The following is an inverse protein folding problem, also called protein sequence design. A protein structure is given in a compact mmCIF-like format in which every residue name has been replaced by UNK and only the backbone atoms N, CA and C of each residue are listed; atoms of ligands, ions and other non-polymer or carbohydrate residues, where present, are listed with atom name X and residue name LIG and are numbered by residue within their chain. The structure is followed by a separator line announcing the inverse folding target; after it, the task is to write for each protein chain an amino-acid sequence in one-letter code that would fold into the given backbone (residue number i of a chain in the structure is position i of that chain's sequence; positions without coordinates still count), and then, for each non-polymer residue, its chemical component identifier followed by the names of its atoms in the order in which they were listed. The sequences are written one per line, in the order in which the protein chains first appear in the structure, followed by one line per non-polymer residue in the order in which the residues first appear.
data_IF_334310576243
#
_entry.id   IF_334310576243
#
_cell.length_a   1.000
_cell.length_b   1.000
_cell.length_c   1.000
_cell.angle_alpha   90.00
_cell.angle_beta   90.00
_cell.angle_gamma   90.00
#
_symmetry.space_group_name_H-M   'P 1'
#
loop_
_entity.id
_entity.type
_entity.pdbx_description
1 polymer ?
#
# COMPACT_ATOMS: atom_id res chain seq x y z
N UNK A 1 5.16 -24.25 0.55
CA UNK A 1 4.71 -24.02 1.70
C UNK A 1 3.08 -24.05 1.88
N UNK A 2 2.16 -24.77 2.79
CA UNK A 2 0.91 -24.80 2.77
C UNK A 2 0.52 -24.50 4.34
N UNK A 3 0.02 -23.10 3.84
CA UNK A 3 -0.66 -22.18 4.91
C UNK A 3 -1.90 -22.92 5.60
N UNK A 4 -1.92 -23.39 6.50
CA UNK A 4 -3.32 -24.00 6.98
C UNK A 4 -3.84 -22.94 7.97
N UNK A 5 -3.59 -22.41 8.52
CA UNK A 5 -4.22 -21.13 9.73
C UNK A 5 -3.95 -19.85 9.29
N UNK A 6 -4.31 -18.69 9.11
CA UNK A 6 -4.03 -17.52 8.96
C UNK A 6 -4.99 -16.49 9.78
N UNK A 7 -3.99 -15.46 10.29
CA UNK A 7 -4.53 -14.33 11.16
C UNK A 7 -4.80 -12.98 10.25
N UNK A 8 -6.00 -12.66 11.36
CA UNK A 8 -6.12 -11.36 10.45
C UNK A 8 -6.08 -10.48 11.80
N UNK A 9 -5.37 -9.27 11.94
CA UNK A 9 -5.65 -8.00 12.65
C UNK A 9 -5.97 -6.96 11.96
N UNK A 10 -7.30 -6.50 12.26
CA UNK A 10 -7.77 -5.91 11.07
C UNK A 10 -8.44 -6.10 9.56
N UNK A 11 -9.92 -5.56 9.73
CA UNK A 11 -10.79 -6.33 8.64
C UNK A 11 -11.39 -5.21 7.80
N UNK A 12 -10.50 -3.73 7.55
CA UNK A 12 -10.75 -3.14 6.54
C UNK A 12 -11.04 -3.65 5.13
N UNK A 13 -10.64 -2.41 4.38
CA UNK A 13 -11.21 -2.52 2.62
C UNK A 13 -9.71 -3.72 2.65
N UNK A 14 -8.36 -3.47 2.76
CA UNK A 14 -7.39 -4.57 2.31
C UNK A 14 -7.61 -5.79 3.22
N UNK A 15 -7.48 -5.77 4.58
CA UNK A 15 -7.45 -6.95 5.30
C UNK A 15 -8.53 -7.72 5.29
N UNK A 16 -9.93 -7.57 5.00
CA UNK A 16 -11.20 -7.99 4.23
C UNK A 16 -11.09 -8.76 2.88
N UNK A 17 -10.47 -7.76 1.84
CA UNK A 17 -9.95 -8.09 0.45
C UNK A 17 -9.24 -9.40 0.51
N UNK A 18 -8.06 -9.27 1.13
CA UNK A 18 -7.09 -10.38 1.21
C UNK A 18 -7.19 -11.59 1.57
N UNK A 19 -8.31 -11.54 2.77
CA UNK A 19 -9.11 -12.69 3.78
C UNK A 19 -10.02 -13.35 2.31
N UNK A 20 -10.49 -12.51 1.98
CA UNK A 20 -12.03 -12.91 0.62
C UNK A 20 -11.07 -13.26 -0.31
N UNK A 21 -9.82 -12.96 -0.66
CA UNK A 21 -9.17 -13.33 -1.59
C UNK A 21 -8.61 -15.09 -1.29
N UNK A 22 -7.85 -15.09 -0.11
CA UNK A 22 -7.43 -16.54 0.13
C UNK A 22 -8.48 -17.72 0.42
N UNK A 23 -9.70 -17.15 0.98
CA UNK A 23 -11.02 -17.95 1.24
C UNK A 23 -11.64 -18.50 -0.04
N UNK A 24 -11.30 -17.75 -1.02
CA UNK A 24 -11.83 -18.10 -2.35
C UNK A 24 -10.87 -19.02 -3.52
N UNK A 25 -9.71 -18.66 -2.73
CA UNK A 25 -8.71 -19.47 -4.15
C UNK A 25 -8.27 -20.78 -3.08
N UNK A 26 -7.98 -20.76 -1.81
CA UNK A 26 -7.90 -21.74 -0.16
C UNK A 26 -9.07 -21.85 0.72
N UNK A 27 -10.20 -22.26 0.17
CA UNK A 27 -11.07 -22.75 0.68
C UNK A 27 -11.01 -23.51 2.21
N UNK A 28 -9.94 -24.02 2.40
CA UNK A 28 -10.09 -25.62 3.30
C UNK A 28 -8.89 -24.36 4.52
N UNK A 29 -8.20 -23.60 4.04
CA UNK A 29 -7.30 -22.46 4.90
C UNK A 29 -8.20 -21.86 6.07
N UNK A 30 -8.17 -22.09 7.02
CA UNK A 30 -8.98 -21.67 8.57
C UNK A 30 -7.94 -20.01 8.40
N UNK A 31 -9.56 -19.05 8.45
CA UNK A 31 -8.92 -18.00 8.43
C UNK A 31 -9.53 -16.86 10.35
N UNK A 32 -8.83 -16.40 10.91
CA UNK A 32 -9.33 -15.81 11.77
C UNK A 32 -9.08 -14.46 11.97
N UNK A 33 -10.12 -13.75 12.68
CA UNK A 33 -9.76 -11.94 12.60
C UNK A 33 -10.04 -11.62 14.09
N UNK A 34 -9.37 -10.52 14.21
CA UNK A 34 -9.97 -9.20 14.86
C UNK A 34 -10.15 -8.33 14.55
N UNK A 35 -10.87 -7.11 15.15
CA UNK A 35 -11.22 -5.80 14.38
C UNK A 35 -11.59 -4.78 15.73
N UNK A 36 -11.56 -3.68 15.78
CA UNK A 36 -11.81 -2.34 16.08
C UNK A 36 -13.59 -2.56 16.82
N UNK A 37 -14.22 -3.26 15.94
CA UNK A 37 -16.01 -3.77 16.22
C UNK A 37 -16.22 -5.04 15.98
N UNK A 38 -16.98 -5.39 16.57
CA UNK A 38 -17.92 -6.47 16.52
C UNK A 38 -18.63 -7.34 15.34
N UNK A 39 -19.05 -5.90 14.97
CA UNK A 39 -20.17 -5.94 13.81
C UNK A 39 -19.02 -6.29 12.42
N UNK A 40 -18.04 -6.07 12.73
CA UNK A 40 -17.05 -6.94 11.27
C UNK A 40 -16.45 -8.02 11.31
N UNK A 41 -16.26 -8.24 12.51
CA UNK A 41 -16.03 -9.87 12.82
C UNK A 41 -17.80 -10.06 12.38
N UNK A 42 -18.56 -10.38 12.86
CA UNK A 42 -20.32 -10.86 12.75
C UNK A 42 -20.45 -10.99 11.04
N UNK A 43 -19.96 -9.49 10.50
CA UNK A 43 -20.40 -9.51 8.93
C UNK A 43 -19.13 -10.59 7.88
N UNK A 44 -18.05 -10.61 8.51
CA UNK A 44 -17.25 -11.55 7.86
C UNK A 44 -17.70 -12.74 8.28
N UNK A 45 -17.81 -13.19 9.84
CA UNK A 45 -18.38 -14.69 9.81
C UNK A 45 -19.50 -15.35 8.89
N UNK A 46 -20.63 -14.00 9.04
CA UNK A 46 -22.00 -14.72 8.05
C UNK A 46 -21.89 -14.66 6.57
N UNK A 47 -20.30 -14.14 6.18
CA UNK A 47 -20.29 -14.28 4.76
C UNK A 47 -18.98 -15.04 4.50
N UNK A 48 -19.11 -16.22 5.52
CA UNK A 48 -17.89 -17.57 5.83
C UNK A 48 -16.54 -17.08 5.33
N UNK A 49 -16.09 -15.69 5.32
CA UNK A 49 -14.64 -15.40 5.08
C UNK A 49 -13.82 -15.85 6.20
N UNK A 50 -14.13 -15.75 7.41
CA UNK A 50 -13.57 -15.92 8.81
C UNK A 50 -14.06 -16.93 9.48
N UNK A 51 -13.88 -17.96 10.36
CA UNK A 51 -14.26 -19.04 11.19
C UNK A 51 -14.15 -19.04 12.78
N UNK A 52 -14.03 -17.76 12.99
CA UNK A 52 -14.19 -16.88 14.33
C UNK A 52 -15.87 -15.74 14.26
N UNK A 53 -16.86 -15.79 15.27
CA UNK A 53 -17.27 -14.79 15.23
C UNK A 53 -17.40 -13.96 16.78
N UNK A 54 -16.88 -13.87 17.43
CA UNK A 54 -16.43 -12.91 18.39
C UNK A 54 -15.04 -12.45 17.66
N UNK A 55 -14.75 -11.27 19.01
CA UNK A 55 -13.58 -10.53 18.95
C UNK A 55 -12.30 -11.95 19.62
N UNK A 56 -11.40 -11.95 19.11
CA UNK A 56 -9.97 -12.73 19.50
C UNK A 56 -9.02 -11.79 20.00
N UNK A 57 -8.21 -12.56 21.12
CA UNK A 57 -7.46 -11.58 21.79
C UNK A 57 -6.33 -12.07 21.22
N UNK A 58 -4.14 -11.28 21.25
CA UNK A 58 -3.81 -11.80 21.00
C UNK A 58 -3.36 -13.33 20.53
N UNK A 59 -3.47 -14.10 21.69
CA UNK A 59 -3.14 -15.52 22.45
C UNK A 59 -4.08 -16.19 21.41
N UNK A 60 -5.46 -15.77 20.92
CA UNK A 60 -5.44 -16.85 19.85
C UNK A 60 -5.03 -17.03 18.68
N UNK A 61 -4.17 -16.06 18.26
CA UNK A 61 -3.35 -16.30 17.37
C UNK A 61 -2.09 -17.05 17.38
N UNK A 62 -1.24 -17.72 18.30
CA UNK A 62 -0.66 -18.23 18.73
C UNK A 62 -0.56 -19.70 17.95
N UNK A 63 -1.54 -20.37 16.90
CA UNK A 63 -0.94 -21.66 15.98
C UNK A 63 -1.17 -21.06 14.60
N UNK A 64 -1.26 -19.88 14.33
CA UNK A 64 -0.89 -19.16 12.56
C UNK A 64 0.22 -19.45 12.20
N UNK A 65 0.10 -19.71 10.92
CA UNK A 65 1.24 -19.99 10.07
C UNK A 65 1.50 -18.16 9.30
N UNK A 66 0.46 -17.56 9.03
CA UNK A 66 0.71 -16.15 9.11
C UNK A 66 -0.39 -15.43 9.59
N UNK A 67 0.14 -14.14 10.10
CA UNK A 67 -0.84 -13.07 10.97
C UNK A 67 -0.43 -11.72 10.22
N UNK A 68 -1.59 -11.61 9.40
CA UNK A 68 -1.60 -9.81 8.33
C UNK A 68 -1.98 -9.11 9.82
N UNK A 69 -1.34 -7.76 9.72
CA UNK A 69 -1.55 -6.58 10.72
C UNK A 69 -2.06 -5.65 9.46
N UNK A 70 -3.45 -5.03 9.82
CA UNK A 70 -4.22 -4.87 8.46
C UNK A 70 -4.56 -3.45 9.20
N UNK A 71 -4.01 -2.74 10.37
CA UNK A 71 -4.56 -1.47 10.88
C UNK A 71 -3.58 -0.52 10.46
N UNK A 72 -3.86 1.25 11.01
CA UNK A 72 -3.56 1.58 10.45
C UNK A 72 -1.67 1.50 11.65
N UNK A 73 -0.83 1.80 10.92
CA UNK A 73 0.77 2.14 11.22
C UNK A 73 1.22 1.66 13.16
N UNK A 74 0.61 2.70 13.60
CA UNK A 74 0.81 3.06 14.96
C UNK A 74 0.13 1.94 16.16
N UNK A 75 -1.05 1.26 15.08
CA UNK A 75 -2.11 0.77 15.97
C UNK A 75 -1.17 -0.91 15.75
N UNK A 76 -0.99 -1.45 14.52
CA UNK A 76 -0.27 -2.37 14.07
C UNK A 76 1.29 -2.77 15.37
N UNK A 77 1.71 -1.61 15.62
CA UNK A 77 3.21 -1.57 16.58
C UNK A 77 2.54 -2.22 17.85
N UNK A 78 1.68 -1.55 18.54
CA UNK A 78 0.95 -2.17 19.84
C UNK A 78 0.29 -3.55 19.64
N UNK A 79 -0.34 -3.72 18.83
CA UNK A 79 -0.64 -5.21 18.50
C UNK A 79 0.85 -6.36 18.28
N UNK A 80 2.09 -5.67 17.67
CA UNK A 80 2.87 -6.53 17.69
C UNK A 80 3.44 -7.03 18.89
N UNK A 81 3.67 -5.58 19.47
CA UNK A 81 4.19 -5.66 21.39
C UNK A 81 3.55 -6.62 22.15
N UNK A 82 1.82 -7.42 21.95
CA UNK A 82 0.64 -7.76 22.45
C UNK A 82 1.21 -9.09 21.54
N UNK A 83 1.89 -9.49 20.84
CA UNK A 83 1.59 -10.81 19.60
C UNK A 83 2.99 -11.49 20.52
N UNK A 84 4.09 -10.68 20.65
CA UNK A 84 5.14 -10.88 20.48
C UNK A 84 5.77 -12.39 21.21
N UNK A 85 4.66 -12.49 22.71
CA UNK A 85 4.77 -13.80 23.46
C UNK A 85 3.97 -15.33 23.21
N UNK A 86 3.38 -15.05 21.91
CA UNK A 86 2.52 -16.27 21.29
C UNK A 86 2.61 -16.41 20.33
N UNK A 87 3.95 -15.97 19.59
CA UNK A 87 4.15 -16.07 18.20
C UNK A 87 5.00 -17.57 18.28
N UNK A 88 4.95 -18.53 17.76
CA UNK A 88 4.86 -19.75 16.88
C UNK A 88 6.40 -19.68 16.22
N UNK A 89 6.80 -20.54 16.61
CA UNK A 89 8.54 -20.64 15.23
C UNK A 89 7.98 -20.93 14.21
N UNK A 90 8.52 -20.29 12.68
CA UNK A 90 8.04 -20.22 11.71
C UNK A 90 6.55 -19.52 11.48
N UNK A 91 5.96 -18.88 12.06
CA UNK A 91 4.82 -17.77 12.32
C UNK A 91 5.50 -16.83 10.86
N UNK A 92 4.86 -16.47 9.57
CA UNK A 92 4.85 -15.12 9.50
C UNK A 92 4.06 -14.08 9.73
N UNK A 93 4.80 -12.91 9.92
CA UNK A 93 4.20 -11.72 10.64
C UNK A 93 4.13 -10.52 9.54
N UNK A 94 3.03 -10.20 8.94
CA UNK A 94 3.50 -9.11 7.57
C UNK A 94 2.15 -8.26 7.75
N UNK A 95 2.65 -6.89 7.70
CA UNK A 95 1.61 -6.18 7.00
C UNK A 95 0.79 -5.56 6.25
N UNK A 96 0.23 -4.88 5.93
CA UNK A 96 -0.11 -3.93 4.81
C UNK A 96 -0.41 -2.83 4.13
N UNK A 97 0.67 -1.96 5.13
CA UNK A 97 1.20 -0.60 5.35
C UNK A 97 1.46 0.09 4.31
N UNK A 98 1.44 1.42 3.96
CA UNK A 98 1.78 2.27 2.37
C UNK A 98 3.31 2.63 2.87
N UNK A 99 3.43 2.62 4.32
CA UNK A 99 5.02 3.20 4.60
C UNK A 99 5.92 1.80 5.46
N UNK A 100 6.72 1.98 5.47
CA UNK A 100 7.50 0.57 5.76
C UNK A 100 8.80 0.99 6.91
N UNK A 101 9.46 1.99 6.85
CA UNK A 101 10.41 2.24 8.04
C UNK A 101 9.61 2.39 9.17
N UNK A 102 8.92 3.18 9.99
CA UNK A 102 8.36 2.98 11.28
C UNK A 102 8.44 1.58 11.68
N UNK A 103 7.33 0.52 11.05
CA UNK A 103 7.22 -0.52 11.39
C UNK A 103 8.08 -1.30 11.28
N UNK A 104 9.34 -1.48 10.18
CA UNK A 104 10.57 -2.18 10.45
C UNK A 104 11.38 -1.53 11.76
N UNK A 105 11.70 -0.82 12.01
CA UNK A 105 12.34 0.02 13.38
C UNK A 105 11.79 -0.62 14.07
N UNK A 106 10.39 -1.10 14.33
CA UNK A 106 9.50 -1.31 15.65
C UNK A 106 10.01 -2.80 15.81
N UNK A 107 10.03 -3.73 14.93
CA UNK A 107 10.20 -4.96 14.48
C UNK A 107 11.84 -5.75 15.09
N UNK A 108 12.89 -4.32 14.74
CA UNK A 108 14.18 -4.72 15.05
C UNK A 108 14.25 -4.38 16.32
N UNK A 109 13.96 -3.11 17.17
CA UNK A 109 13.37 -2.83 18.39
C UNK A 109 13.04 -4.13 19.11
N UNK A 110 11.74 -4.69 18.79
CA UNK A 110 11.15 -5.88 18.99
C UNK A 110 12.23 -7.29 18.81
N UNK A 111 13.17 -7.64 18.10
CA UNK A 111 13.71 -8.13 17.57
C UNK A 111 12.57 -9.50 17.22
N UNK A 112 12.37 -8.75 16.66
CA UNK A 112 10.96 -10.15 15.60
C UNK A 112 11.67 -10.11 14.01
N UNK A 113 12.93 -9.75 13.96
CA UNK A 113 12.81 -9.68 12.04
C UNK A 113 12.66 -10.73 11.70
N UNK A 114 13.17 -11.91 12.46
CA UNK A 114 13.27 -13.39 11.84
C UNK A 114 11.78 -13.72 11.37
N UNK A 115 10.77 -13.37 11.96
CA UNK A 115 9.38 -13.52 12.00
C UNK A 115 8.80 -12.37 10.69
N UNK A 116 9.59 -11.60 10.36
CA UNK A 116 9.16 -10.17 9.54
C UNK A 116 8.83 -10.17 8.27
N UNK A 117 7.88 -10.04 7.30
CA UNK A 117 8.00 -9.67 5.79
C UNK A 117 7.10 -8.51 5.72
N UNK A 118 7.55 -7.33 5.59
CA UNK A 118 6.47 -6.38 5.30
C UNK A 118 5.84 -6.56 3.99
N UNK A 119 4.44 -6.49 3.82
CA UNK A 119 3.70 -6.26 3.09
C UNK A 119 3.11 -4.57 2.18
N UNK A 120 2.97 -4.30 1.53
CA UNK A 120 1.91 -3.73 0.64
C UNK A 120 1.25 -3.60 -0.60
N UNK A 121 0.13 -4.30 -0.40
CA UNK A 121 -0.78 -4.61 -1.87
C UNK A 121 -1.00 -2.90 -2.46
N UNK A 122 -0.10 -2.33 -3.91
CA UNK A 122 -0.45 -1.37 -4.43
C UNK A 122 -1.85 -1.29 -4.84
N UNK A 123 -2.74 -1.46 -3.98
CA UNK A 123 -4.31 -1.16 -4.27
C UNK A 123 -5.10 -0.98 -3.55
N UNK A 124 -5.98 0.01 -3.73
CA UNK A 124 -7.08 0.45 -2.80
C UNK A 124 -8.04 1.21 -3.48
N UNK A 125 -9.05 1.63 -2.88
CA UNK A 125 -10.07 2.74 -3.16
C UNK A 125 -10.11 3.95 -1.97
N UNK A 126 -11.07 4.68 -2.45
CA UNK A 126 -11.77 5.53 -1.72
C UNK A 126 -12.75 5.05 -0.78
N UNK A 127 -13.32 4.02 -0.67
CA UNK A 127 -14.11 3.45 -0.04
C UNK A 127 -13.34 2.63 0.93
N UNK A 128 -13.87 2.39 2.18
CA UNK A 128 -13.57 1.93 3.57
C UNK A 128 -14.25 0.82 4.18
N UNK A 129 -13.60 0.22 5.31
CA UNK A 129 -14.55 -0.64 5.61
C UNK A 129 -14.50 -2.33 4.66
N UNK A 130 -14.95 -3.22 5.97
CA UNK A 130 -15.22 -4.28 5.65
C UNK A 130 -16.30 -4.60 4.47
N UNK A 131 -17.11 -3.90 4.32
CA UNK A 131 -18.26 -4.05 3.21
C UNK A 131 -18.06 -3.56 1.94
N UNK A 132 -16.50 -2.86 1.67
CA UNK A 132 -16.11 -2.24 0.61
C UNK A 132 -15.00 -3.21 -0.27
N UNK A 133 -14.73 -4.39 1.03
CA UNK A 133 -13.93 -4.98 0.56
C UNK A 133 -14.25 -6.65 -0.26
N UNK A 134 -13.66 -7.07 -1.43
CA UNK A 134 -13.75 -7.67 -2.35
C UNK A 134 -12.78 -8.86 -2.88
N UNK A 135 -13.01 -9.90 -3.39
CA UNK A 135 -11.97 -11.08 -3.82
C UNK A 135 -11.42 -10.64 -4.71
N UNK A 136 -11.70 -9.38 -5.97
CA UNK A 136 -10.71 -9.53 -6.38
C UNK A 136 -9.83 -8.16 -6.33
N UNK A 137 -9.66 -7.34 -5.38
CA UNK A 137 -9.08 -6.15 -5.48
C UNK A 137 -7.80 -6.38 -5.37
N UNK A 138 -7.06 -7.02 -5.46
CA UNK A 138 -5.36 -7.32 -5.58
C UNK A 138 -5.27 -8.21 -6.88
N UNK A 139 -6.14 -8.52 -7.55
CA UNK A 139 -5.99 -8.90 -8.89
C UNK A 139 -5.05 -8.03 -9.99
N UNK A 140 -4.10 -8.79 -10.48
CA UNK A 140 -2.83 -7.64 -10.93
C UNK A 140 -2.16 -6.59 -10.24
N UNK A 141 -2.55 -6.38 -9.52
CA UNK A 141 -1.69 -5.28 -8.09
C UNK A 141 -0.73 -5.66 -7.93
N UNK A 142 0.45 -4.97 -7.92
CA UNK A 142 2.13 -5.46 -7.27
C UNK A 142 1.96 -5.62 -6.07
N UNK A 143 2.46 -6.44 -5.55
CA UNK A 143 2.48 -6.40 -3.97
C UNK A 143 3.59 -6.48 -3.08
N UNK A 144 4.25 -5.32 -3.05
CA UNK A 144 5.24 -5.27 -2.22
C UNK A 144 5.77 -6.21 -1.41
N UNK A 145 7.23 -6.67 -1.33
CA UNK A 145 7.43 -7.03 -0.28
C UNK A 145 8.89 -6.66 0.47
N UNK A 146 8.89 -6.75 1.57
CA UNK A 146 9.90 -6.12 1.94
C UNK A 146 10.76 -6.47 3.32
N UNK A 147 11.83 -7.90 3.11
CA UNK A 147 12.42 -8.61 3.81
C UNK A 147 13.00 -7.68 5.09
N UNK A 148 13.67 -8.11 6.19
CA UNK A 148 14.37 -7.70 7.08
C UNK A 148 15.98 -8.31 6.69
N UNK A 149 17.13 -8.10 7.39
CA UNK A 149 17.96 -8.38 7.41
C UNK A 149 18.49 -9.81 7.80
N UNK A 150 17.13 -10.13 8.68
CA UNK A 150 17.59 -11.81 9.30
C UNK A 150 16.30 -12.79 8.92
N UNK A 151 15.06 -12.24 7.82
CA UNK A 151 14.42 -13.07 6.94
C UNK A 151 14.95 -13.78 6.52
N UNK A 152 14.55 -15.16 6.68
CA UNK A 152 15.61 -16.49 5.56
C UNK A 152 15.16 -16.80 4.10
N UNK A 153 15.80 -16.69 3.55
CA UNK A 153 15.32 -16.21 1.94
C UNK A 153 14.78 -18.04 1.56
N UNK A 154 14.28 -19.14 1.89
CA UNK A 154 13.10 -19.83 1.66
C UNK A 154 11.78 -19.70 1.96
N UNK A 155 11.74 -19.01 3.33
CA UNK A 155 10.66 -18.13 3.80
C UNK A 155 10.20 -17.12 2.90
N UNK A 156 11.17 -16.27 2.72
CA UNK A 156 10.90 -14.95 1.89
C UNK A 156 10.01 -15.70 0.64
N UNK A 157 10.89 -16.33 -0.61
CA UNK A 157 10.30 -16.94 -1.61
C UNK A 157 9.14 -17.90 -1.58
N UNK A 158 8.73 -18.82 0.10
CA UNK A 158 7.62 -19.33 -0.28
C UNK A 158 6.43 -18.59 -0.15
N UNK A 159 6.67 -17.16 0.92
CA UNK A 159 5.51 -16.04 0.98
C UNK A 159 5.34 -15.21 -0.59
N UNK A 160 6.21 -15.13 -1.07
CA UNK A 160 5.97 -14.52 -2.56
C UNK A 160 5.64 -15.37 -3.46
N UNK A 161 5.87 -16.59 -3.26
CA UNK A 161 5.10 -17.48 -4.10
C UNK A 161 3.53 -17.77 -3.78
N UNK A 162 3.30 -17.40 -2.33
CA UNK A 162 2.01 -17.66 -1.94
C UNK A 162 0.98 -15.95 -2.38
N UNK A 163 1.70 -14.98 -2.37
CA UNK A 163 0.96 -13.98 -2.84
C UNK A 163 0.96 -14.02 -4.20
N UNK A 164 2.07 -14.46 -4.96
CA UNK A 164 1.34 -14.71 -6.37
C UNK A 164 0.22 -15.63 -6.90
N UNK A 165 0.17 -16.13 -6.24
CA UNK A 165 -0.91 -17.50 -6.21
C UNK A 165 -2.14 -16.61 -6.08
N UNK A 166 -2.28 -15.75 -4.72
CA UNK A 166 -3.47 -14.87 -4.68
C UNK A 166 -3.85 -14.22 -6.03
N UNK A 167 -2.72 -13.89 -7.08
CA UNK A 167 -2.93 -12.99 -8.03
C UNK A 167 -2.56 -11.62 -8.14
N UNK A 168 -1.99 -11.65 -6.95
CA UNK A 168 -0.67 -9.96 -7.13
C UNK A 168 0.43 -10.65 -7.97
N UNK A 169 1.36 -9.57 -8.23
CA UNK A 169 2.47 -9.26 -8.98
C UNK A 169 3.09 -9.15 -7.68
N UNK A 170 4.27 -10.11 -6.92
CA UNK A 170 4.70 -9.44 -5.89
C UNK A 170 6.22 -8.90 -6.43
N UNK A 171 6.82 -8.20 -5.92
CA UNK A 171 7.76 -7.44 -5.88
C UNK A 171 8.96 -7.19 -4.59
N UNK A 172 10.13 -8.02 -4.37
CA UNK A 172 10.84 -7.64 -3.44
C UNK A 172 11.57 -6.50 -3.11
N UNK A 173 11.63 -5.54 -2.23
CA UNK A 173 12.78 -4.40 -2.37
C UNK A 173 13.06 -3.99 -0.87
N UNK A 174 13.95 -3.19 -0.30
CA UNK A 174 14.29 -2.74 0.82
C UNK A 174 13.12 -1.73 1.31
N UNK A 175 12.49 -1.77 2.68
CA UNK A 175 11.97 -0.65 3.01
C UNK A 175 12.23 0.64 2.63
N UNK A 176 13.49 1.04 2.47
CA UNK A 176 13.91 2.74 2.91
C UNK A 176 13.84 3.06 0.89
N UNK A 177 14.01 2.36 0.08
CA UNK A 177 13.84 1.84 -1.74
C UNK A 177 12.47 1.96 -1.90
N UNK A 178 11.18 1.51 -0.99
CA UNK A 178 10.07 1.21 -0.95
C UNK A 178 9.77 2.72 -0.68
N UNK A 179 9.67 3.51 0.66
CA UNK A 179 9.27 4.41 0.84
C UNK A 179 9.83 5.60 -0.43
N UNK A 180 10.58 5.23 -0.34
CA UNK A 180 11.22 6.58 -1.91
C UNK A 180 10.27 6.45 -2.57
N UNK A 181 10.34 5.10 -3.74
CA UNK A 181 9.16 5.13 -4.54
C UNK A 181 7.72 5.32 -4.43
N UNK A 182 7.27 5.00 -3.32
CA UNK A 182 6.12 5.40 -2.81
C UNK A 182 5.88 6.88 -2.75
N UNK A 183 6.52 7.78 -1.84
CA UNK A 183 6.76 8.71 -1.64
C UNK A 183 7.00 9.53 -2.87
N UNK A 184 7.14 8.99 -3.93
CA UNK A 184 7.51 9.71 -5.74
C UNK A 184 6.28 9.28 -5.99
N UNK A 185 6.09 8.62 -6.24
CA UNK A 185 4.64 7.87 -7.03
C UNK A 185 3.14 8.05 -6.93
N UNK A 186 2.99 7.96 -5.42
CA UNK A 186 1.81 8.17 -4.50
C UNK A 186 1.85 9.77 -3.55
N UNK A 187 2.39 9.28 -3.03
CA UNK A 187 2.70 10.58 -1.66
C UNK A 187 2.69 12.22 -2.16
N UNK A 188 3.96 12.38 -2.90
CA UNK A 188 3.77 13.74 -3.66
C UNK A 188 2.77 13.90 -4.40
N UNK A 189 2.13 12.89 -5.25
CA UNK A 189 1.25 13.40 -6.43
C UNK A 189 0.15 13.90 -5.51
N UNK A 190 -0.43 13.21 -3.99
CA UNK A 190 -1.74 13.37 -3.45
C UNK A 190 -1.47 14.87 -2.80
N UNK A 191 -0.54 14.73 -2.39
CA UNK A 191 0.01 16.20 -1.32
C UNK A 191 -0.38 17.65 -2.76
N UNK A 192 0.56 17.75 -4.34
CA UNK A 192 0.20 18.13 -5.19
C UNK A 192 -1.58 18.52 -5.45
N UNK A 193 -1.96 17.10 -5.57
CA UNK A 193 -3.77 17.43 -5.98
C UNK A 193 -4.47 18.34 -4.75
N UNK A 194 -4.01 18.04 -2.98
CA UNK A 194 -4.40 18.88 -2.08
C UNK A 194 -3.89 20.04 -2.04
N UNK A 195 -2.80 20.28 -2.40
CA UNK A 195 -2.45 21.90 -2.66
C UNK A 195 -2.99 22.49 -3.75
N UNK A 196 -3.41 22.05 -5.12
CA UNK A 196 -3.90 22.86 -6.38
C UNK A 196 -4.57 23.08 -5.95
N UNK A 197 -5.58 22.01 -5.47
CA UNK A 197 -7.21 22.16 -5.18
C UNK A 197 -7.61 23.53 -3.58
N UNK A 198 -6.73 23.46 -2.88
CA UNK A 198 -6.47 24.16 -1.80
C UNK A 198 -6.09 25.61 -2.34
N UNK A 199 -5.38 25.79 -3.22
CA UNK A 199 -4.86 27.23 -4.38
C UNK A 199 -6.22 27.36 -5.07
N UNK A 200 -6.87 27.12 -5.66
CA UNK A 200 -8.18 27.55 -6.32
C UNK A 200 -9.41 27.16 -5.20
N UNK A 201 -9.70 26.89 -4.49
CA UNK A 201 -10.20 27.48 -3.50
C UNK A 201 -10.20 28.80 -2.82
N UNK A 202 -8.72 28.98 -2.64
CA UNK A 202 -8.47 30.42 -1.67
C UNK A 202 -7.97 31.38 -2.78
N UNK A 203 -8.20 31.34 -4.11
CA UNK A 203 -7.86 32.18 -5.29
C UNK A 203 -9.20 32.23 -6.30
N UNK A 204 -10.32 31.93 -5.78
CA UNK A 204 -11.82 31.72 -6.86
C UNK A 204 -12.59 32.70 -6.01
N UNK A 205 -13.24 33.47 -7.11
CA UNK A 205 -14.62 34.93 -6.76
C UNK A 205 -15.71 34.61 -6.14
N UNK A 206 -15.85 35.35 -5.58
CA UNK A 206 -17.51 35.04 -4.44
C UNK A 206 -18.37 34.72 -5.75
N UNK A 207 -18.24 34.46 -6.95
CA UNK A 207 -19.40 33.94 -8.26
C UNK A 207 -18.83 32.39 -8.21
N UNK A 208 -17.87 31.16 -7.75
CA UNK A 208 -17.31 30.22 -7.60
C UNK A 208 -16.60 30.13 -9.46
N UNK A 209 -16.60 31.26 -9.97
CA UNK A 209 -16.02 30.87 -11.44
C UNK A 209 -14.56 29.44 -11.38
N UNK A 210 -13.59 29.55 -10.96
CA UNK A 210 -13.56 28.47 -11.29
C UNK A 210 -13.48 27.15 -10.90
N UNK A 211 -14.31 26.96 -10.04
CA UNK A 211 -15.12 25.69 -9.10
C UNK A 211 -15.90 25.41 -10.69
N UNK A 212 -17.11 26.02 -10.99
CA UNK A 212 -17.81 26.03 -12.17
C UNK A 212 -17.48 25.86 -13.29
N UNK A 213 -15.62 26.40 -13.87
CA UNK A 213 -15.35 25.93 -14.97
C UNK A 213 -14.57 24.42 -14.82
N UNK A 214 -14.28 24.27 -14.07
CA UNK A 214 -13.02 23.50 -13.71
C UNK A 214 -13.80 21.86 -14.74
N UNK A 215 -12.48 21.87 -15.52
CA UNK A 215 -13.01 20.47 -16.88
C UNK A 215 -12.35 19.24 -15.75
N UNK A 216 -12.50 18.17 -17.14
CA UNK A 216 -11.47 16.97 -17.25
C UNK A 216 -10.08 17.33 -16.59
N UNK A 217 -9.51 18.31 -17.29
CA UNK A 217 -7.76 18.06 -16.78
C UNK A 217 -7.75 18.33 -15.73
N UNK A 218 -8.16 19.35 -14.87
CA UNK A 218 -8.17 19.68 -13.35
C UNK A 218 -8.93 18.92 -12.02
N UNK A 219 -10.20 18.10 -12.77
CA UNK A 219 -10.68 17.09 -12.01
C UNK A 219 -9.92 15.72 -12.11
N UNK A 220 -9.58 15.08 -13.25
CA UNK A 220 -8.30 13.81 -13.52
C UNK A 220 -7.20 13.74 -12.44
N UNK A 221 -6.43 15.45 -12.65
CA UNK A 221 -5.03 15.45 -11.68
C UNK A 221 -5.49 15.70 -10.07
N UNK A 222 -7.10 16.19 -9.91
CA UNK A 222 -7.29 16.58 -8.41
C UNK A 222 -7.83 15.26 -7.31
N UNK A 223 -9.16 14.37 -8.47
CA UNK A 223 -9.15 13.27 -8.05
C UNK A 223 -8.57 12.72 -7.07
N UNK A 224 -7.66 12.39 -6.63
CA UNK A 224 -7.21 11.93 -5.37
C UNK A 224 -7.55 12.41 -4.14
N UNK A 225 -7.22 13.78 -4.94
CA UNK A 225 -7.31 15.20 -3.17
C UNK A 225 -8.82 14.75 -2.40
N UNK A 226 -9.61 14.01 -2.69
CA UNK A 226 -10.75 13.45 -2.08
C UNK A 226 -10.47 12.22 -1.04
N UNK A 227 -9.32 11.87 -0.97
CA UNK A 227 -9.10 10.56 -0.13
C UNK A 227 -8.93 10.96 1.31
N UNK A 228 -9.05 10.15 2.13
CA UNK A 228 -9.60 10.62 3.87
C UNK A 228 -8.40 10.93 4.43
N UNK A 229 -8.75 12.07 5.01
CA UNK A 229 -7.91 13.03 5.46
C UNK A 229 -6.47 12.34 6.49
N UNK A 230 -7.69 11.25 7.58
CA UNK A 230 -6.64 10.76 8.55
C UNK A 230 -5.63 9.84 8.16
N UNK A 231 -6.18 9.34 6.98
CA UNK A 231 -5.15 8.21 6.43
C UNK A 231 -3.93 9.10 5.76
N UNK A 232 -4.03 10.08 5.17
CA UNK A 232 -2.67 11.35 4.66
C UNK A 232 -2.04 11.88 5.75
N UNK A 233 -2.72 12.33 6.91
CA UNK A 233 -2.06 12.59 8.02
C UNK A 233 -1.23 11.75 8.49
N UNK A 234 -1.47 10.14 8.88
CA UNK A 234 -0.55 9.37 9.37
C UNK A 234 0.73 9.09 8.14
N UNK A 235 0.19 9.17 6.93
CA UNK A 235 1.70 8.69 6.00
C UNK A 235 2.52 10.26 5.65
N UNK A 236 2.53 11.38 5.74
CA UNK A 236 2.31 11.98 5.93
C UNK A 236 3.68 12.08 7.52
N UNK A 237 3.48 11.83 8.32
CA UNK A 237 3.78 11.47 9.54
C UNK A 237 4.99 10.36 9.45
N UNK A 238 4.37 9.16 8.82
CA UNK A 238 5.30 7.84 9.26
C UNK A 238 6.60 7.85 7.81
N UNK A 239 6.01 8.89 6.59
CA UNK A 239 6.65 8.89 5.91
C UNK A 239 7.76 10.12 5.63
N UNK A 240 8.11 10.97 6.48
CA UNK A 240 8.18 12.54 6.35
C UNK A 240 9.59 12.75 5.77
N UNK A 241 10.20 12.12 5.83
CA UNK A 241 11.69 12.58 5.50
C UNK A 241 11.82 12.38 4.06
N UNK A 242 11.17 11.18 3.90
CA UNK A 242 11.45 11.17 1.83
C UNK A 242 10.23 12.24 1.00
N UNK A 243 9.15 12.38 1.68
CA UNK A 243 7.97 13.33 1.59
C UNK A 243 8.66 14.83 1.09
N UNK A 244 9.59 15.65 2.39
CA UNK A 244 10.07 16.37 2.42
C UNK A 244 10.84 16.76 1.56
N UNK A 245 12.10 15.85 0.70
CA UNK A 245 12.96 15.22 -0.34
C UNK A 245 11.81 15.86 -1.36
N UNK A 246 11.33 15.11 -1.68
CA UNK A 246 10.53 15.32 -3.04
C UNK A 246 10.13 16.87 -3.13
N UNK A 247 9.50 17.44 -1.73
CA UNK A 247 8.52 18.36 -2.27
C UNK A 247 9.54 19.75 -2.40
N UNK A 248 10.87 19.41 -1.67
CA UNK A 248 12.23 20.12 -2.32
C UNK A 248 12.40 20.51 -3.91
N UNK A 249 12.36 19.29 -4.03
CA UNK A 249 12.88 18.92 -5.46
C UNK A 249 11.57 20.26 -6.69
N UNK A 250 10.59 19.12 -6.27
CA UNK A 250 9.62 19.61 -7.09
C UNK A 250 9.14 20.90 -6.87
N UNK A 251 9.72 21.44 -5.64
CA UNK A 251 9.46 23.28 -5.20
C UNK A 251 10.78 23.58 -6.62
N UNK A 252 12.40 23.05 -6.55
CA UNK A 252 13.05 23.24 -7.69
C UNK A 252 12.70 23.43 -9.36
N UNK A 253 12.05 22.69 -9.46
CA UNK A 253 11.44 21.91 -10.52
C UNK A 253 9.97 23.10 -11.16
N UNK A 254 9.08 23.52 -10.28
CA UNK A 254 8.15 24.63 -10.48
C UNK A 254 8.63 25.95 -10.52
N UNK A 255 10.19 26.24 -9.61
CA UNK A 255 10.57 27.49 -10.04
C UNK A 255 12.16 27.59 -11.48
N UNK A 256 12.21 26.31 -11.58
CA UNK A 256 12.79 26.77 -13.33
C UNK A 256 11.88 27.19 -13.81
N UNK A 257 10.31 25.87 -14.42
CA UNK A 257 9.56 26.84 -14.94
C UNK A 257 8.63 27.86 -15.05
N UNK A 258 8.87 28.84 -13.60
CA UNK A 258 8.83 29.74 -13.48
C UNK A 258 9.60 30.92 -13.79
N UNK A 259 11.17 30.47 -13.58
CA UNK A 259 12.01 31.24 -14.34
C UNK A 259 11.83 31.21 -16.38
N UNK A 260 11.74 30.24 -16.79
CA UNK A 260 11.35 30.31 -17.83
C UNK A 260 10.57 30.90 -18.72
N UNK A 261 9.59 30.91 -18.31
CA UNK A 261 8.26 31.69 -18.46
C UNK A 261 8.41 32.92 -18.39
N UNK A 262 9.02 33.30 -17.30
CA UNK A 262 9.02 34.78 -16.83
C UNK A 262 10.42 35.31 -17.96
N UNK A 263 11.19 34.71 -18.75
CA UNK A 263 12.38 34.67 -19.56
C UNK A 263 11.92 35.14 -20.90
N UNK A 264 11.03 33.99 -21.36
CA UNK A 264 10.55 33.82 -22.68
C UNK A 264 10.99 32.77 -23.22
N UNK A 265 11.52 31.54 -22.33
CA UNK A 265 12.59 31.05 -23.04
C UNK A 265 11.75 30.14 -23.87
N UNK A 266 10.97 30.06 -24.74
CA UNK A 266 10.16 29.30 -25.74
C UNK A 266 10.83 27.58 -25.81
N UNK A 267 12.00 27.65 -26.23
CA UNK A 267 12.21 26.38 -26.99
C UNK A 267 12.65 25.46 -25.84
N UNK A 268 13.24 26.01 -24.64
CA UNK A 268 13.28 25.15 -23.37
C UNK A 268 12.39 25.23 -22.37
N UNK A 269 10.80 25.88 -22.99
CA UNK A 269 9.82 25.66 -22.33
C UNK A 269 8.94 24.45 -23.52
N UNK A 270 9.15 24.14 -24.29
CA UNK A 270 9.24 23.29 -25.38
C UNK A 270 9.87 22.01 -25.10
N UNK A 271 11.00 21.98 -24.70
CA UNK A 271 11.56 20.87 -24.15
C UNK A 271 11.32 20.23 -22.82
N UNK A 272 11.49 21.00 -21.95
CA UNK A 272 10.53 20.79 -20.82
C UNK A 272 9.38 19.83 -20.58
N UNK A 273 8.51 20.33 -21.65
CA UNK A 273 7.65 19.66 -22.25
C UNK A 273 7.29 18.24 -22.73
N UNK A 274 8.87 18.07 -23.54
CA UNK A 274 8.65 16.95 -24.51
C UNK A 274 9.06 16.00 -23.46
N UNK A 275 10.30 16.09 -22.76
CA UNK A 275 11.34 15.37 -21.91
C UNK A 275 9.99 14.57 -21.20
N UNK A 276 8.97 15.48 -20.11
CA UNK A 276 7.98 14.98 -19.39
C UNK A 276 7.24 14.23 -20.09
N UNK A 277 6.97 14.40 -21.74
CA UNK A 277 5.61 13.17 -22.72
C UNK A 277 6.26 12.05 -23.04
N UNK A 278 7.73 12.19 -23.25
CA UNK A 278 8.65 10.95 -23.13
C UNK A 278 8.55 9.95 -22.34
N UNK A 279 8.91 10.28 -21.41
CA UNK A 279 9.03 9.64 -19.81
C UNK A 279 7.51 9.05 -19.86
N UNK A 280 6.54 9.78 -19.92
CA UNK A 280 5.08 9.62 -19.28
C UNK A 280 4.62 8.67 -20.75
N UNK A 281 4.76 8.54 -21.42
CA UNK A 281 4.46 7.61 -22.90
C UNK A 281 5.33 6.60 -22.25
N UNK A 282 6.33 6.47 -21.34
CA UNK A 282 6.96 5.32 -21.72
C UNK A 282 6.45 4.39 -20.62
N UNK A 283 6.13 5.09 -19.95
CA UNK A 283 5.00 4.67 -18.65
C UNK A 283 4.03 3.31 -19.29
N UNK A 284 4.46 2.24 -18.99
CA UNK A 284 3.26 1.18 -19.47
C UNK A 284 2.27 0.74 -18.67
N UNK A 285 1.21 1.28 -18.55
CA UNK A 285 0.10 0.83 -17.65
C UNK A 285 0.16 -0.66 -18.05
N UNK A 286 0.40 -1.67 -17.32
CA UNK A 286 -0.10 -3.23 -17.15
C UNK A 286 -1.54 -2.91 -17.12
N UNK A 287 -2.08 -2.64 -18.47
CA UNK A 287 -3.48 -3.02 -18.15
C UNK A 287 -3.83 -4.78 -18.97
N UNK A 288 -4.28 -5.78 -17.49
CA UNK A 288 -4.88 -6.45 -18.38
C UNK A 288 -4.55 -7.29 -19.22
N UNK A 289 -3.02 -7.70 -19.21
CA UNK A 289 -2.23 -9.30 -19.80
C UNK A 289 -2.65 -9.99 -19.37
N UNK A 290 -2.92 -11.42 -19.56
CA UNK A 290 -2.82 -12.76 -19.09
C UNK A 290 -1.63 -12.56 -17.87
N UNK A 291 -1.73 -13.14 -16.89
CA UNK A 291 -0.87 -13.13 -15.23
C UNK A 291 0.12 -13.54 -15.71
N UNK A 292 -0.05 -14.94 -16.43
CA UNK A 292 1.14 -15.57 -17.28
C UNK A 292 3.04 -14.68 -17.48
N UNK A 293 2.61 -14.05 -18.30
CA UNK A 293 3.44 -13.13 -19.33
C UNK A 293 4.15 -12.43 -18.67
N UNK A 294 3.53 -11.59 -17.21
CA UNK A 294 3.94 -10.92 -16.45
C UNK A 294 4.93 -11.81 -15.57
N UNK A 295 4.40 -12.80 -15.00
CA UNK A 295 4.97 -14.07 -14.27
C UNK A 295 6.46 -14.43 -15.00
N UNK A 296 6.67 -14.90 -15.75
CA UNK A 296 7.56 -15.26 -16.93
C UNK A 296 8.82 -14.33 -16.79
N UNK A 297 8.50 -12.98 -17.37
CA UNK A 297 9.22 -11.98 -17.64
C UNK A 297 10.28 -11.21 -15.74
N UNK A 298 9.91 -11.05 -14.91
CA UNK A 298 10.14 -11.33 -13.21
C UNK A 298 10.89 -12.12 -12.73
N UNK A 299 10.86 -13.33 -13.02
CA UNK A 299 11.63 -14.45 -12.49
C UNK A 299 13.11 -14.73 -13.29
N UNK A 300 13.13 -14.15 -14.39
CA UNK A 300 14.27 -14.17 -15.08
C UNK A 300 15.27 -13.22 -14.43
N UNK A 301 14.39 -11.95 -14.06
CA UNK A 301 15.12 -10.79 -13.61
C UNK A 301 16.04 -11.52 -11.98
N UNK A 302 15.04 -12.45 -11.03
CA UNK A 302 15.34 -12.74 -9.93
C UNK A 302 16.46 -13.38 -10.02
N UNK A 303 16.64 -14.42 -10.80
CA UNK A 303 17.98 -15.57 -11.22
C UNK A 303 18.84 -15.19 -11.71
N UNK A 304 19.31 -13.86 -12.65
CA UNK A 304 20.01 -13.04 -12.50
C UNK A 304 20.74 -12.20 -11.61
N UNK A 305 20.32 -11.85 -10.74
CA UNK A 305 20.25 -11.15 -9.30
C UNK A 305 20.76 -11.89 -7.92
#
# INVERSE_FOLDING_TARGET
MDFKKIGFIGLGLIGGSLAKTIKRIYPETELIATSGHLSTITAAFEDHTISNDTLLAMKDFSDCDIIFLCCPVQKNIEYIKELKPFLKKGCILSDVGSVKGDIHESITALELESFFIGGHPMAGSEKTGYQAATAYLLENAYYILTPTAKTDTTVLHAFRDYIASLGSVPMIMDAKTHDHATASISHLPHIIAASLVNLIRETDDENETMKTIAAGGFKDITRIASSSPVMWQHICASNREQILTLIDRYTEELNTMRSLIAERKEKEIYDFFSHAKDYRDSITITSSGPLRKVFECYCDLIDEA
#
